data_IF_975828529397
#
_entry.id   IF_975828529397
#
_cell.length_a   1.000
_cell.length_b   1.000
_cell.length_c   1.000
_cell.angle_alpha   90.00
_cell.angle_beta   90.00
_cell.angle_gamma   90.00
#
_symmetry.space_group_name_H-M   'P 1'
#
loop_
_entity.id
_entity.type
_entity.pdbx_description
1 polymer ?
#
# COMPACT_ATOMS: atom_id res chain seq x y z
N UNK A 1 4.80 -5.65 -17.94
CA UNK A 1 4.42 -7.14 -17.46
C UNK A 1 4.66 -8.17 -18.75
N UNK A 2 6.13 -8.31 -19.02
CA UNK A 2 5.81 -9.70 -20.60
C UNK A 2 5.63 -11.35 -19.48
N UNK A 3 4.79 -11.35 -19.99
CA UNK A 3 4.01 -13.17 -19.84
C UNK A 3 3.90 -13.72 -20.71
N UNK A 4 4.50 -15.04 -20.74
CA UNK A 4 3.82 -15.86 -21.94
C UNK A 4 3.57 -17.52 -21.06
N UNK A 5 2.40 -17.37 -20.65
CA UNK A 5 1.56 -18.54 -20.52
C UNK A 5 0.69 -19.38 -21.29
N UNK A 6 0.75 -20.87 -21.09
CA UNK A 6 -0.08 -21.66 -21.45
C UNK A 6 -0.65 -22.52 -20.94
N UNK A 7 -2.20 -22.72 -21.35
CA UNK A 7 -2.95 -23.49 -20.85
C UNK A 7 -3.29 -24.63 -21.23
N UNK A 8 -3.59 -25.92 -20.61
CA UNK A 8 -4.30 -27.05 -21.06
C UNK A 8 -5.36 -27.80 -20.80
N UNK A 9 -6.19 -28.31 -21.31
CA UNK A 9 -7.46 -28.70 -21.39
C UNK A 9 -7.80 -29.75 -20.14
N UNK A 10 -7.09 -29.77 -19.36
CA UNK A 10 -6.72 -30.85 -18.17
C UNK A 10 -6.65 -29.79 -16.73
N UNK A 11 -6.93 -27.82 -17.02
CA UNK A 11 -7.10 -26.91 -16.49
C UNK A 11 -5.76 -26.79 -16.03
N UNK A 12 -4.44 -27.29 -16.17
CA UNK A 12 -3.17 -27.26 -15.66
C UNK A 12 -2.80 -26.17 -16.63
N UNK A 13 -1.34 -25.00 -16.39
CA UNK A 13 -0.72 -24.18 -16.48
C UNK A 13 0.65 -24.26 -16.56
N UNK A 14 1.01 -23.44 -17.35
CA UNK A 14 2.46 -23.14 -17.32
C UNK A 14 2.81 -21.93 -17.28
N UNK A 15 3.03 -21.53 -16.26
CA UNK A 15 3.62 -19.65 -15.94
C UNK A 15 4.95 -19.74 -16.52
N UNK A 16 5.53 -18.62 -17.38
CA UNK A 16 6.57 -18.63 -17.63
C UNK A 16 6.78 -16.94 -18.07
N UNK A 17 8.15 -16.15 -19.02
CA UNK A 17 8.32 -15.50 -19.74
C UNK A 17 8.80 -15.08 -20.64
N UNK A 18 8.78 -14.33 -21.73
CA UNK A 18 9.72 -14.20 -22.95
C UNK A 18 11.14 -14.54 -22.52
N UNK A 19 11.92 -14.80 -23.76
CA UNK A 19 13.38 -14.64 -23.60
C UNK A 19 13.91 -13.38 -23.61
N UNK A 20 15.00 -13.00 -22.54
CA UNK A 20 15.75 -11.80 -22.61
C UNK A 20 14.79 -11.05 -22.15
N UNK A 21 13.99 -11.04 -21.16
CA UNK A 21 13.02 -10.07 -20.48
C UNK A 21 13.32 -10.22 -19.16
N UNK A 22 13.53 -9.32 -18.26
CA UNK A 22 13.77 -8.87 -16.43
C UNK A 22 12.93 -10.27 -15.52
N UNK A 23 13.34 -9.90 -14.62
CA UNK A 23 12.53 -10.49 -13.55
C UNK A 23 12.27 -12.64 -13.69
N UNK A 24 11.75 -12.91 -12.60
CA UNK A 24 11.92 -14.12 -12.17
C UNK A 24 10.72 -15.13 -11.52
N UNK A 25 10.71 -16.07 -12.98
CA UNK A 25 9.58 -16.75 -12.48
C UNK A 25 10.27 -18.27 -11.73
N UNK A 26 9.80 -18.21 -10.47
CA UNK A 26 10.58 -19.37 -9.71
C UNK A 26 8.96 -19.80 -8.88
N UNK A 27 8.88 -21.18 -8.14
CA UNK A 27 7.72 -21.30 -7.30
C UNK A 27 7.71 -20.03 -6.12
N UNK A 28 8.35 -19.82 -5.75
CA UNK A 28 8.72 -18.61 -4.60
C UNK A 28 7.85 -17.15 -4.69
N UNK A 29 7.89 -16.78 -6.40
CA UNK A 29 7.49 -15.48 -6.96
C UNK A 29 5.95 -16.07 -7.25
N UNK A 30 5.77 -17.24 -7.91
CA UNK A 30 4.08 -17.96 -8.38
C UNK A 30 3.52 -17.92 -6.73
N UNK A 31 3.59 -18.62 -5.99
CA UNK A 31 3.34 -18.75 -4.46
C UNK A 31 3.17 -17.53 -4.06
N UNK A 32 3.63 -16.30 -4.61
CA UNK A 32 3.59 -14.83 -3.58
C UNK A 32 2.30 -14.34 -4.49
N UNK A 33 2.86 -14.87 -5.88
CA UNK A 33 1.61 -14.01 -7.08
C UNK A 33 0.21 -14.37 -6.39
N UNK A 34 0.49 -15.65 -6.60
CA UNK A 34 -1.40 -16.50 -6.17
C UNK A 34 -1.71 -16.22 -4.56
N UNK A 35 -1.07 -15.96 -3.56
CA UNK A 35 -1.67 -15.73 -2.43
C UNK A 35 -1.94 -14.03 -2.50
N UNK A 36 -1.32 -13.45 -3.40
CA UNK A 36 -1.72 -11.50 -2.97
C UNK A 36 -3.06 -11.46 -3.19
N UNK A 37 -3.62 -10.65 -2.33
CA UNK A 37 -4.88 -9.86 -1.86
C UNK A 37 -6.32 -11.28 -1.69
N UNK A 38 -5.38 -12.50 -1.47
CA UNK A 38 -6.18 -13.84 -1.62
C UNK A 38 -6.29 -13.73 0.39
N UNK A 39 -7.25 -13.50 0.22
CA UNK A 39 -7.91 -13.83 2.13
C UNK A 39 -8.14 -15.07 2.51
N UNK A 40 -8.86 -16.29 1.34
CA UNK A 40 -8.82 -17.71 2.04
C UNK A 40 -8.36 -18.49 0.48
N UNK A 41 -7.49 -19.40 0.39
CA UNK A 41 -7.21 -20.03 -0.96
C UNK A 41 -8.11 -21.19 -1.22
N UNK A 42 -8.49 -21.28 0.21
CA UNK A 42 -9.99 -22.11 -0.51
C UNK A 42 -11.24 -21.96 -0.57
N UNK A 43 -11.08 -21.16 -0.81
CA UNK A 43 -12.53 -20.29 -1.18
C UNK A 43 -12.59 -19.16 -1.16
N UNK A 44 -11.87 -18.76 -2.97
CA UNK A 44 -11.78 -17.49 -3.53
C UNK A 44 -13.10 -17.37 -4.47
N UNK A 45 -13.62 -16.85 -4.12
CA UNK A 45 -14.73 -15.88 -4.68
C UNK A 45 -14.46 -15.35 -6.02
N UNK A 46 -15.22 -15.89 -7.07
CA UNK A 46 -15.07 -15.26 -8.28
C UNK A 46 -16.98 -15.52 -8.31
N UNK A 47 -16.86 -14.78 -9.50
CA UNK A 47 -18.67 -14.51 -10.40
C UNK A 47 -19.26 -16.06 -10.17
N UNK A 48 -18.32 -17.08 -11.25
CA UNK A 48 -18.88 -17.91 -11.78
C UNK A 48 -18.36 -19.29 -10.96
N UNK A 49 -17.59 -19.27 -10.25
CA UNK A 49 -16.76 -19.96 -9.21
C UNK A 49 -16.24 -19.78 -8.00
N UNK A 50 -16.41 -20.85 -6.67
CA UNK A 50 -15.71 -20.82 -6.04
C UNK A 50 -14.07 -21.55 -6.10
N UNK A 51 -13.24 -20.95 -6.30
CA UNK A 51 -12.05 -21.07 -6.61
C UNK A 51 -11.25 -22.14 -5.52
N UNK A 52 -10.91 -23.16 -5.34
CA UNK A 52 -10.08 -23.55 -4.08
C UNK A 52 -8.92 -23.98 -4.63
N UNK A 53 -8.02 -22.81 -4.11
CA UNK A 53 -6.19 -23.12 -4.47
C UNK A 53 -5.77 -23.97 -3.45
N UNK A 54 -5.79 -24.45 -2.65
CA UNK A 54 -5.45 -25.36 -1.38
C UNK A 54 -4.79 -26.47 -1.69
N UNK A 55 -5.18 -26.64 -2.95
CA UNK A 55 -4.76 -28.25 -3.28
C UNK A 55 -3.62 -27.90 -4.59
N UNK A 56 -3.07 -26.68 -4.76
CA UNK A 56 -2.23 -25.99 -6.02
C UNK A 56 -0.96 -26.78 -5.90
N UNK A 57 -0.73 -27.37 -6.78
CA UNK A 57 1.11 -28.04 -7.09
C UNK A 57 1.58 -27.31 -7.66
N UNK A 58 3.17 -26.84 -7.17
CA UNK A 58 4.01 -25.67 -8.19
C UNK A 58 5.02 -26.76 -8.82
N UNK A 59 5.49 -27.21 -9.79
CA UNK A 59 6.55 -28.29 -10.06
C UNK A 59 7.30 -27.33 -11.45
N UNK A 60 8.72 -27.07 -11.36
CA UNK A 60 10.05 -26.52 -12.41
C UNK A 60 9.42 -27.11 -13.41
N UNK A 61 9.31 -26.64 -14.62
CA UNK A 61 9.38 -27.35 -15.51
C UNK A 61 10.32 -26.06 -16.94
N UNK A 62 11.42 -26.29 -16.19
CA UNK A 62 12.80 -25.32 -17.01
C UNK A 62 12.76 -24.22 -16.53
N UNK A 63 13.89 -23.24 -16.74
CA UNK A 63 14.43 -22.61 -16.52
C UNK A 63 12.84 -21.08 -16.81
N UNK A 64 13.11 -20.27 -15.60
CA UNK A 64 11.68 -19.58 -15.75
C UNK A 64 10.14 -20.37 -16.37
N UNK A 65 9.92 -21.01 -15.84
CA UNK A 65 8.78 -22.13 -16.19
C UNK A 65 7.80 -22.75 -14.56
N UNK A 66 7.17 -22.38 -14.52
CA UNK A 66 6.22 -23.25 -13.62
C UNK A 66 4.81 -23.98 -14.02
N UNK A 67 5.10 -25.30 -13.63
CA UNK A 67 3.92 -25.90 -14.22
C UNK A 67 2.73 -25.98 -12.55
N UNK A 68 1.51 -25.29 -13.04
CA UNK A 68 0.66 -25.45 -12.07
C UNK A 68 -0.29 -26.28 -12.19
N UNK A 69 -0.91 -27.01 -11.10
CA UNK A 69 -1.98 -27.95 -11.57
C UNK A 69 -2.39 -28.26 -10.06
N UNK A 70 -3.45 -28.89 -9.93
CA UNK A 70 -4.23 -29.26 -8.87
C UNK A 70 -5.85 -28.30 -8.19
N UNK A 71 -5.77 -27.10 -8.76
CA UNK A 71 -6.52 -26.19 -8.76
C UNK A 71 -8.10 -26.95 -8.82
N UNK A 72 -9.15 -26.74 -7.99
CA UNK A 72 -10.17 -27.11 -8.01
C UNK A 72 -11.57 -25.99 -7.90
N UNK A 73 -12.38 -25.83 -8.95
CA UNK A 73 -13.92 -25.26 -8.78
C UNK A 73 -14.60 -25.90 -7.47
N UNK A 74 -15.33 -25.18 -6.79
CA UNK A 74 -16.60 -25.27 -6.41
C UNK A 74 -17.97 -24.94 -7.49
N UNK A 75 -19.05 -24.76 -6.72
CA UNK A 75 -20.10 -24.25 -6.61
C UNK A 75 -20.29 -22.74 -6.55
N UNK A 76 -20.48 -21.76 -8.47
CA UNK A 76 -20.71 -20.25 -8.29
C UNK A 76 -21.27 -20.03 -6.52
N UNK A 77 -20.48 -18.96 -6.26
CA UNK A 77 -20.93 -18.28 -4.82
C UNK A 77 -22.68 -18.02 -5.43
N UNK A 78 -23.55 -17.88 -4.35
CA UNK A 78 -24.54 -17.52 -3.66
C UNK A 78 -24.37 -15.42 -3.71
N UNK A 79 -23.74 -15.19 -3.15
CA UNK A 79 -22.75 -13.82 -3.21
C UNK A 79 -21.93 -13.37 -4.16
N UNK A 80 -22.10 -12.25 -4.51
CA UNK A 80 -21.18 -12.00 -5.02
C UNK A 80 -20.32 -10.53 -4.27
N UNK A 81 -18.92 -10.90 -4.19
CA UNK A 81 -18.60 -9.70 -3.98
C UNK A 81 -18.76 -8.17 -4.56
N UNK A 82 -18.60 -6.95 -3.93
CA UNK A 82 -18.69 -5.89 -4.38
C UNK A 82 -18.18 -4.64 -3.47
N UNK A 83 -17.25 -3.79 -4.19
CA UNK A 83 -16.30 -3.12 -3.50
C UNK A 83 -17.32 -1.00 -3.39
N UNK A 84 -17.16 -0.90 -2.41
CA UNK A 84 -17.89 0.32 -2.58
C UNK A 84 -16.69 1.34 -2.04
N UNK A 85 -16.89 2.27 -2.75
CA UNK A 85 -15.96 3.45 -2.31
C UNK A 85 -16.52 4.36 -1.81
N UNK A 86 -16.22 5.08 -0.69
CA UNK A 86 -16.84 5.88 0.05
C UNK A 86 -15.46 7.47 0.04
N UNK A 87 -16.53 8.10 0.28
CA UNK A 87 -15.50 9.16 0.66
C UNK A 87 -15.10 9.21 1.94
N UNK A 88 -13.79 9.89 2.26
CA UNK A 88 -12.95 9.79 3.25
C UNK A 88 -11.91 11.17 3.46
N UNK A 89 -12.57 12.24 3.44
CA UNK A 89 -12.44 13.40 3.50
C UNK A 89 -10.72 13.70 2.85
N UNK A 90 -9.78 14.43 3.26
CA UNK A 90 -8.76 14.75 3.04
C UNK A 90 -7.49 14.45 3.57
N UNK A 91 -6.43 13.84 3.12
CA UNK A 91 -5.07 13.66 3.38
C UNK A 91 -4.22 15.08 3.05
N UNK A 92 -3.78 15.87 4.41
CA UNK A 92 -2.66 16.79 4.26
C UNK A 92 -1.76 15.59 4.49
N UNK A 93 -0.33 16.02 3.59
CA UNK A 93 0.98 15.35 3.42
C UNK A 93 1.75 16.68 3.43
N UNK A 94 2.97 16.83 4.46
CA UNK A 94 3.96 17.58 3.66
C UNK A 94 5.37 17.13 5.19
N UNK A 95 6.76 17.57 4.05
CA UNK A 95 7.87 17.13 4.71
C UNK A 95 8.69 18.36 4.94
N UNK A 96 10.18 18.35 5.53
CA UNK A 96 10.78 18.93 5.94
C UNK A 96 12.25 18.44 6.14
N UNK A 97 13.27 18.53 5.54
CA UNK A 97 14.41 17.65 5.71
C UNK A 97 15.27 18.38 6.93
N UNK A 98 16.13 17.81 7.19
CA UNK A 98 17.59 18.04 7.98
C UNK A 98 18.52 17.57 7.91
N UNK A 99 20.20 18.50 7.20
CA UNK A 99 21.25 16.93 7.34
C UNK A 99 22.25 18.02 7.65
N UNK A 100 23.31 17.65 7.82
CA UNK A 100 24.76 18.02 8.65
C UNK A 100 24.51 17.83 9.93
N UNK A 101 25.76 18.93 10.47
CA UNK A 101 25.45 18.86 11.97
C UNK A 101 24.77 18.83 12.82
N UNK A 102 24.28 17.68 13.62
CA UNK A 102 23.00 17.21 14.75
C UNK A 102 21.91 17.33 14.29
N UNK A 103 21.89 16.47 12.87
CA UNK A 103 20.36 16.48 11.84
C UNK A 103 19.47 15.80 12.82
N UNK A 104 19.81 14.58 13.14
CA UNK A 104 18.44 13.42 13.96
C UNK A 104 18.26 14.18 14.85
N UNK A 105 18.96 14.91 16.18
CA UNK A 105 18.28 15.75 17.20
C UNK A 105 16.81 17.05 16.15
N UNK A 106 18.07 17.83 15.42
CA UNK A 106 17.18 18.96 14.82
C UNK A 106 15.45 18.19 14.32
N UNK A 107 15.74 17.09 13.44
CA UNK A 107 14.64 16.18 12.78
C UNK A 107 13.46 15.90 14.15
N UNK A 108 14.19 15.46 15.02
CA UNK A 108 13.52 15.02 16.33
C UNK A 108 12.85 16.21 17.01
N UNK A 109 13.54 17.67 17.19
CA UNK A 109 12.71 18.58 17.79
C UNK A 109 11.73 18.94 16.64
N UNK A 110 12.10 19.09 15.60
CA UNK A 110 10.61 19.55 14.48
C UNK A 110 9.39 18.54 14.48
N UNK A 111 9.90 16.98 14.41
CA UNK A 111 8.66 16.33 15.25
C UNK A 111 7.92 16.64 16.22
N UNK A 112 8.65 16.96 17.00
CA UNK A 112 7.91 17.67 18.77
C UNK A 112 6.99 18.69 18.67
N UNK A 113 7.79 19.87 18.10
CA UNK A 113 7.06 21.06 17.29
C UNK A 113 5.48 20.79 16.43
N UNK A 114 5.44 19.91 15.91
CA UNK A 114 4.94 19.63 15.07
C UNK A 114 3.56 19.09 15.68
N UNK A 115 4.06 18.03 16.40
CA UNK A 115 3.09 17.28 16.97
C UNK A 115 2.31 18.60 18.49
N UNK A 116 2.61 19.37 18.64
CA UNK A 116 2.95 19.96 19.65
C UNK A 116 1.78 20.97 18.99
N UNK A 117 2.01 21.93 17.86
CA UNK A 117 1.65 22.70 16.94
C UNK A 117 -0.01 21.92 16.61
N UNK A 118 0.03 20.79 16.11
CA UNK A 118 -0.70 20.49 15.70
C UNK A 118 -2.33 20.19 17.03
N UNK A 119 -1.48 19.75 17.95
CA UNK A 119 -2.73 19.94 19.28
C UNK A 119 -2.98 20.94 19.85
N UNK A 120 -2.93 22.24 19.71
CA UNK A 120 -2.54 23.03 20.25
C UNK A 120 -3.94 24.14 19.04
N UNK A 121 -3.71 23.50 17.95
CA UNK A 121 -4.67 24.37 17.16
C UNK A 121 -6.17 23.53 17.06
N UNK A 122 -6.39 22.21 17.78
CA UNK A 122 -6.71 21.55 17.65
C UNK A 122 -7.35 20.67 16.59
N UNK A 123 -6.83 20.53 15.95
CA UNK A 123 -7.03 19.65 14.62
C UNK A 123 -7.36 17.93 14.99
N UNK A 124 -8.37 17.71 14.95
CA UNK A 124 -8.88 16.36 15.40
C UNK A 124 -8.30 15.38 14.18
N UNK A 125 -7.43 15.05 14.30
CA UNK A 125 -6.75 13.53 13.02
C UNK A 125 -6.47 12.71 13.67
N UNK A 126 -5.72 12.02 12.71
CA UNK A 126 -4.76 10.50 13.08
C UNK A 126 -4.18 11.12 12.53
N UNK A 127 -3.36 11.92 13.35
CA UNK A 127 -1.58 12.24 13.49
C UNK A 127 -0.55 11.57 13.07
N UNK A 128 0.10 11.13 12.25
CA UNK A 128 1.70 10.57 12.36
C UNK A 128 2.18 11.07 11.76
N UNK A 129 3.62 11.12 12.52
CA UNK A 129 5.01 12.25 12.12
C UNK A 129 5.74 11.11 11.94
N UNK A 130 6.65 11.33 11.54
CA UNK A 130 7.84 10.14 11.27
C UNK A 130 9.22 10.91 10.62
N UNK A 131 10.10 10.04 11.34
CA UNK A 131 11.55 10.71 10.46
C UNK A 131 12.43 9.43 9.62
N UNK A 132 11.80 9.59 8.60
CA UNK A 132 12.85 8.82 7.05
C UNK A 132 14.02 8.84 7.47
N UNK A 133 14.88 7.84 7.18
CA UNK A 133 16.24 7.63 7.51
C UNK A 133 16.47 7.14 9.43
N UNK A 134 15.46 7.15 10.42
CA UNK A 134 15.82 6.85 12.05
C UNK A 134 14.48 6.29 12.17
N UNK A 135 12.88 5.90 11.44
CA UNK A 135 12.17 5.45 11.92
C UNK A 135 10.90 5.82 10.71
N UNK A 136 10.43 4.95 9.96
CA UNK A 136 8.93 5.03 9.21
C UNK A 136 8.59 3.93 8.73
N UNK A 137 8.94 2.83 8.56
CA UNK A 137 8.50 1.57 7.71
C UNK A 137 8.36 0.65 8.61
N UNK A 138 9.46 -0.08 9.53
CA UNK A 138 9.26 -1.14 10.51
C UNK A 138 9.07 -0.40 12.22
N UNK A 139 9.49 0.46 12.27
CA UNK A 139 9.72 0.61 13.58
C UNK A 139 8.99 1.89 13.94
N UNK A 140 8.26 2.56 14.63
CA UNK A 140 8.72 4.32 15.17
C UNK A 140 9.84 4.91 15.64
N UNK A 141 9.83 6.16 15.83
CA UNK A 141 11.25 6.63 16.05
C UNK A 141 11.58 6.21 17.58
N UNK A 142 10.52 5.61 18.50
CA UNK A 142 11.06 5.88 19.94
C UNK A 142 11.52 4.24 19.66
N UNK A 143 11.31 3.34 18.88
CA UNK A 143 11.96 1.80 18.74
C UNK A 143 13.28 2.13 18.01
N UNK A 144 13.49 3.37 16.90
CA UNK A 144 14.80 3.58 16.41
C UNK A 144 15.88 3.69 17.33
N UNK A 145 15.42 4.33 18.73
CA UNK A 145 15.91 4.49 20.05
C UNK A 145 16.86 3.38 20.39
N UNK A 146 17.50 2.27 19.64
CA UNK A 146 17.59 0.43 19.66
C UNK A 146 18.70 0.69 19.23
N UNK A 147 18.69 1.98 17.69
CA UNK A 147 19.88 1.60 17.11
C UNK A 147 20.86 2.71 16.92
N UNK A 148 22.16 2.47 16.04
CA UNK A 148 23.16 3.70 16.00
C UNK A 148 22.77 4.22 15.20
N UNK A 149 21.73 5.50 15.11
CA UNK A 149 21.73 6.77 14.19
C UNK A 149 22.74 7.71 13.42
N UNK A 150 23.30 7.93 12.61
CA UNK A 150 24.08 8.63 12.18
C UNK A 150 23.57 10.15 12.42
N UNK A 151 24.41 10.46 13.45
CA UNK A 151 23.67 12.00 14.04
C UNK A 151 23.98 13.10 13.11
N UNK A 152 24.72 13.23 12.21
CA UNK A 152 24.76 13.77 11.39
C UNK A 152 24.22 14.04 9.80
N UNK A 153 23.29 12.77 9.52
CA UNK A 153 22.98 11.90 8.39
C UNK A 153 22.27 12.98 7.91
N UNK A 154 21.14 12.65 6.67
CA UNK A 154 19.80 12.91 6.20
C UNK A 154 18.95 12.69 6.85
N UNK A 155 17.76 13.61 7.24
CA UNK A 155 17.07 12.84 7.57
C UNK A 155 15.63 13.97 7.07
N UNK A 156 14.41 13.41 6.73
CA UNK A 156 13.12 13.73 6.63
C UNK A 156 12.06 13.55 7.81
N UNK A 157 11.31 14.82 8.45
CA UNK A 157 10.28 14.83 8.75
C UNK A 157 9.04 14.81 8.16
N UNK A 158 8.20 13.62 7.72
CA UNK A 158 6.80 13.58 7.01
C UNK A 158 6.15 13.17 8.31
N UNK A 159 5.10 14.52 7.96
CA UNK A 159 3.46 14.48 8.61
C UNK A 159 2.66 14.43 7.52
N UNK A 160 1.75 13.04 8.19
CA UNK A 160 0.75 13.07 7.32
C UNK A 160 -0.71 13.09 8.76
N UNK A 161 -1.96 12.96 8.04
CA UNK A 161 -3.14 12.96 8.84
C UNK A 161 -4.34 13.06 7.64
N UNK A 162 -5.66 12.74 7.98
CA UNK A 162 -6.93 12.62 7.06
C UNK A 162 -7.81 13.51 8.13
N UNK A 163 -8.39 14.61 7.07
CA UNK A 163 -9.59 15.34 8.35
C UNK A 163 -10.66 15.25 7.00
N UNK A 164 -11.79 15.97 7.92
CA UNK A 164 -13.31 15.34 7.49
C UNK A 164 -12.76 17.00 6.12
N UNK A 165 -12.39 17.92 6.75
CA UNK A 165 -12.43 19.22 5.68
C UNK A 165 -10.75 19.83 5.06
N UNK A 166 -10.91 20.06 3.79
CA UNK A 166 -9.88 20.58 3.29
C UNK A 166 -8.94 21.21 3.72
N UNK A 167 -9.78 22.49 4.67
CA UNK A 167 -8.80 24.05 4.93
C UNK A 167 -8.08 23.09 6.06
N UNK A 168 -8.35 21.96 7.10
CA UNK A 168 -8.02 21.72 8.17
C UNK A 168 -6.70 20.77 7.84
N UNK A 169 -6.38 19.78 6.63
CA UNK A 169 -5.26 19.62 6.02
C UNK A 169 -4.69 20.37 5.35
N UNK A 170 -5.06 21.22 5.36
CA UNK A 170 -4.10 22.78 4.52
C UNK A 170 -3.64 23.29 6.04
N UNK A 171 -4.24 23.32 7.08
CA UNK A 171 -3.55 24.32 8.45
C UNK A 171 -2.75 23.19 8.54
N UNK A 172 -2.57 22.01 8.89
CA UNK A 172 -1.69 20.97 8.94
C UNK A 172 -0.09 20.84 8.59
N UNK A 173 -0.48 21.17 6.70
CA UNK A 173 0.32 21.19 5.92
C UNK A 173 1.20 22.33 6.06
N UNK A 174 0.63 23.77 6.41
CA UNK A 174 1.11 25.00 6.88
C UNK A 174 2.18 25.06 7.96
N UNK A 175 1.40 24.51 9.06
CA UNK A 175 2.05 24.39 10.40
C UNK A 175 3.58 23.56 9.78
N UNK A 176 3.59 22.36 8.95
CA UNK A 176 5.00 21.97 8.52
C UNK A 176 5.75 22.97 7.91
N UNK A 177 5.18 23.65 6.84
CA UNK A 177 5.99 24.27 5.88
C UNK A 177 6.29 25.76 7.23
N UNK A 178 5.77 26.21 7.71
CA UNK A 178 6.59 27.17 8.74
C UNK A 178 7.74 27.00 9.41
N UNK A 179 7.80 25.67 9.88
CA UNK A 179 9.00 25.33 10.31
C UNK A 179 10.51 26.07 9.20
N UNK A 180 10.04 26.05 8.06
CA UNK A 180 11.50 26.98 7.43
C UNK A 180 12.02 28.18 7.49
N UNK A 181 10.91 28.93 8.64
CA UNK A 181 11.14 30.23 9.34
C UNK A 181 11.16 30.30 10.79
N UNK A 182 10.09 29.29 11.38
CA UNK A 182 9.91 29.34 12.89
C UNK A 182 10.38 27.87 13.18
N UNK A 183 10.90 26.98 12.75
CA UNK A 183 11.43 25.66 13.38
C UNK A 183 12.97 25.45 13.78
N UNK A 184 13.44 24.45 13.54
CA UNK A 184 14.98 24.31 13.89
C UNK A 184 16.08 24.77 13.04
N UNK A 185 17.00 24.94 13.78
CA UNK A 185 17.78 26.12 12.49
C UNK A 185 18.21 24.83 11.29
N UNK A 186 18.17 25.64 9.89
CA UNK A 186 18.57 24.66 8.83
C UNK A 186 17.71 23.66 8.10
N UNK A 187 16.64 24.11 8.48
CA UNK A 187 15.14 22.65 7.75
C UNK A 187 15.61 22.91 5.94
N UNK A 188 15.22 22.62 5.60
CA UNK A 188 15.23 22.66 3.69
C UNK A 188 14.30 21.47 3.15
N UNK A 189 14.02 21.67 1.86
CA UNK A 189 13.70 20.89 0.90
C UNK A 189 12.11 20.20 1.41
N UNK A 190 11.26 21.79 2.37
CA UNK A 190 10.15 21.86 2.46
C UNK A 190 9.11 21.33 0.94
N UNK A 191 8.05 20.58 1.46
CA UNK A 191 6.85 20.18 0.64
C UNK A 191 5.54 19.72 1.22
N UNK A 192 4.53 20.16 0.82
CA UNK A 192 3.13 19.22 0.85
C UNK A 192 2.16 19.76 0.09
N UNK A 193 1.24 18.48 0.40
CA UNK A 193 0.15 18.65 -0.36
C UNK A 193 -1.25 18.41 0.42
N UNK A 194 -2.22 18.48 -0.18
CA UNK A 194 -3.79 18.23 0.04
C UNK A 194 -4.13 17.43 -1.08
N UNK A 195 -4.54 16.24 -0.69
CA UNK A 195 -5.42 15.66 -1.68
C UNK A 195 -6.86 14.56 -1.02
N UNK A 196 -7.86 14.67 -2.26
CA UNK A 196 -8.96 14.00 -1.46
C UNK A 196 -8.74 12.89 -1.60
N UNK A 197 -9.18 12.24 0.03
CA UNK A 197 -9.08 10.49 0.21
C UNK A 197 -10.77 9.82 -0.06
N UNK A 198 -10.19 8.76 -0.65
CA UNK A 198 -11.45 7.56 -0.68
C UNK A 198 -11.22 6.23 -0.17
N UNK A 199 -12.12 5.64 0.16
CA UNK A 199 -12.10 4.15 1.33
C UNK A 199 -12.73 3.29 0.82
N UNK A 200 -12.26 2.27 0.42
CA UNK A 200 -13.39 1.01 0.29
C UNK A 200 -13.71 0.39 1.08
N UNK A 201 -14.93 -0.58 0.86
CA UNK A 201 -15.44 -1.45 1.78
C UNK A 201 -15.64 -2.65 0.66
N UNK A 202 -15.27 -4.03 1.23
CA UNK A 202 -16.15 -4.33 0.36
C UNK A 202 -17.02 -5.29 1.07
N UNK A 203 -18.05 -5.42 0.56
CA UNK A 203 -19.47 -6.33 1.52
C UNK A 203 -19.71 -7.40 0.18
N UNK A 204 -20.37 -8.22 0.76
CA UNK A 204 -21.40 -9.40 0.10
C UNK A 204 -22.96 -9.24 -0.58
N UNK A 205 -23.07 -8.55 -1.62
CA UNK A 205 -24.74 -8.60 -2.21
C UNK A 205 -25.00 -9.75 -2.83
N UNK A 206 -26.71 -10.24 -2.50
CA UNK A 206 -26.78 -11.30 -3.18
C UNK A 206 -27.01 -11.25 -4.58
N UNK A 207 -26.33 -12.54 -5.30
CA UNK A 207 -26.30 -12.81 -6.96
C UNK A 207 -27.33 -12.00 -7.78
N UNK A 208 -28.89 -12.57 -6.89
CA UNK A 208 -30.31 -12.12 -7.64
C UNK A 208 -30.21 -11.05 -7.40
N UNK A 209 -29.76 -9.95 -7.07
CA UNK A 209 -29.90 -8.85 -6.91
C UNK A 209 -28.73 -7.88 -8.71
N UNK A 210 -27.96 -8.61 -9.14
CA UNK A 210 -26.86 -8.36 -9.86
C UNK A 210 -27.65 -9.36 -10.93
N UNK A 211 -27.69 -8.52 -12.04
CA UNK A 211 -28.06 -9.10 -13.04
C UNK A 211 -26.74 -8.23 -14.33
N UNK A 212 -25.89 -9.12 -14.36
CA UNK A 212 -24.89 -8.70 -15.17
C UNK A 212 -25.09 -9.01 -16.93
N UNK A 213 -25.02 -7.80 -17.70
CA UNK A 213 -25.53 -7.79 -19.04
C UNK A 213 -24.02 -7.48 -19.82
N UNK A 214 -23.79 -9.02 -19.08
CA UNK A 214 -22.39 -8.90 -20.30
C UNK A 214 -23.01 -9.24 -21.97
N UNK A 215 -22.40 -8.77 -22.93
CA UNK A 215 -22.08 -8.56 -24.39
C UNK A 215 -20.94 -9.29 -24.94
N UNK A 216 -20.74 -10.48 -25.03
CA UNK A 216 -19.98 -10.44 -25.92
C UNK A 216 -19.84 -10.43 -27.75
N UNK A 217 -19.16 -9.58 -28.18
CA UNK A 217 -18.84 -9.06 -29.69
C UNK A 217 -17.40 -9.75 -30.20
N UNK A 218 -18.26 -11.17 -30.84
CA UNK A 218 -17.00 -11.53 -32.05
C UNK A 218 -16.73 -10.80 -32.81
N UNK A 219 -15.35 -10.21 -33.35
CA UNK A 219 -15.13 -9.81 -33.98
C UNK A 219 -14.48 -10.33 -35.37
#
# INVERSE_FOLDING_TARGET
MCIRDRFYQDGSFVITKPKDTGGLVSKATITEQLLYETHDPSNYLVPDVTADMSGLMLEDDGENRILVKGGKGKKAPQKLKATICCDNGYMGEAEISYAGPNALARAKLAAEVISERIQILGLQGQLRVEIIGAGSVHFSIDEASSYELPKDGDYRVRTSAIYPKRYQAQQMVDEVMSLYCCGPAAGGGGRGYVTPQSSTASILVNREIVSPNVQVKIL
#
